data_IF_134798453302
#
_entry.id   IF_134798453302
#
_cell.length_a   1.000
_cell.length_b   1.000
_cell.length_c   1.000
_cell.angle_alpha   90.00
_cell.angle_beta   90.00
_cell.angle_gamma   90.00
#
_symmetry.space_group_name_H-M   'P 1'
#
loop_
_entity.id
_entity.type
_entity.pdbx_description
1 polymer ?
#
# COMPACT_ATOMS: atom_id res chain seq x y z
N UNK A 1 31.63 -9.97 9.76
CA UNK A 1 31.47 -10.26 11.00
C UNK A 1 31.10 -8.89 11.86
N UNK A 2 29.42 -8.60 11.55
CA UNK A 2 28.28 -7.24 12.24
C UNK A 2 27.30 -7.81 12.48
N UNK A 3 27.36 -8.06 13.33
CA UNK A 3 26.10 -8.76 14.20
C UNK A 3 25.08 -7.58 14.63
N UNK A 4 24.19 -7.26 13.75
CA UNK A 4 23.02 -5.79 13.78
C UNK A 4 22.22 -6.81 15.08
N UNK A 5 22.02 -6.53 16.18
CA UNK A 5 21.22 -6.87 17.50
C UNK A 5 20.15 -6.02 17.32
N UNK A 6 18.94 -6.31 16.55
CA UNK A 6 17.55 -6.11 16.34
C UNK A 6 17.27 -6.28 18.17
N UNK A 7 17.38 -4.65 18.33
CA UNK A 7 16.27 -4.39 20.04
C UNK A 7 14.70 -4.52 19.09
N UNK A 8 14.12 -5.27 19.62
CA UNK A 8 12.60 -5.34 19.94
C UNK A 8 12.31 -4.46 20.58
N UNK A 9 11.95 -2.61 20.05
CA UNK A 9 11.16 -2.22 20.82
C UNK A 9 9.66 -2.29 20.23
N UNK A 10 8.83 -3.47 21.01
CA UNK A 10 7.72 -3.64 20.98
C UNK A 10 7.13 -2.56 21.67
N UNK A 11 6.58 -1.44 21.20
CA UNK A 11 5.35 -0.62 22.09
C UNK A 11 4.23 -1.95 21.63
N UNK A 12 4.03 -2.62 23.04
CA UNK A 12 2.74 -3.06 22.84
C UNK A 12 1.71 -1.88 23.58
N UNK A 13 1.48 -1.23 22.52
CA UNK A 13 0.19 -0.76 22.71
C UNK A 13 -1.17 -1.56 23.23
N UNK A 14 -1.80 -1.44 24.43
CA UNK A 14 -2.27 -2.37 24.93
C UNK A 14 -3.28 -2.40 24.20
N UNK A 15 -3.83 -3.81 23.98
CA UNK A 15 -5.00 -3.83 23.06
C UNK A 15 -6.70 -3.22 23.72
N UNK A 16 -6.39 -2.49 24.89
CA UNK A 16 -7.54 -2.26 25.46
C UNK A 16 -7.75 -0.94 25.63
N UNK A 17 -7.29 0.16 24.72
CA UNK A 17 -7.27 1.38 24.87
C UNK A 17 -7.70 2.21 23.14
N UNK A 18 -8.04 0.91 21.99
CA UNK A 18 -8.39 1.41 20.45
C UNK A 18 -9.74 -0.07 20.72
N UNK A 19 -10.85 -0.12 21.24
CA UNK A 19 -11.88 -1.27 21.75
C UNK A 19 -12.42 -1.25 19.47
N UNK A 20 -11.96 -0.41 18.89
CA UNK A 20 -12.33 -0.18 17.52
C UNK A 20 -11.61 -0.61 16.41
N UNK A 21 -10.16 -0.72 16.60
CA UNK A 21 -9.70 -2.02 15.68
C UNK A 21 -10.04 -2.68 14.79
N UNK A 22 -10.77 -3.77 15.73
CA UNK A 22 -11.23 -4.97 16.07
C UNK A 22 -12.47 -5.22 14.72
N UNK A 23 -13.22 -4.18 14.30
CA UNK A 23 -14.34 -3.82 13.65
C UNK A 23 -14.11 -3.37 12.35
N UNK A 24 -12.97 -3.22 11.73
CA UNK A 24 -12.75 -2.64 10.85
C UNK A 24 -12.32 -3.55 9.83
N UNK A 25 -13.77 -4.56 9.84
CA UNK A 25 -14.37 -5.10 8.65
C UNK A 25 -14.70 -4.02 7.32
N UNK A 26 -14.67 -3.96 5.72
CA UNK A 26 -14.97 -2.72 5.26
C UNK A 26 -16.63 -2.59 5.22
N UNK A 27 -16.92 -1.21 5.99
CA UNK A 27 -18.24 -1.00 5.64
C UNK A 27 -18.65 -0.14 4.92
N UNK A 28 -18.12 0.44 4.28
CA UNK A 28 -17.48 1.69 3.63
C UNK A 28 -17.74 0.82 1.64
N UNK A 29 -18.59 1.78 0.83
CA UNK A 29 -19.43 0.95 -0.34
C UNK A 29 -19.29 2.25 -1.56
N UNK A 30 -18.31 2.72 -2.21
CA UNK A 30 -17.60 3.48 -3.13
C UNK A 30 -17.64 3.58 -4.55
N UNK A 31 -18.65 2.19 -4.43
CA UNK A 31 -19.40 1.89 -6.02
C UNK A 31 -19.88 2.92 -6.74
N UNK A 32 -20.79 3.92 -6.27
CA UNK A 32 -21.50 4.42 -6.67
C UNK A 32 -20.71 6.21 -6.87
N UNK A 33 -19.38 6.44 -6.13
CA UNK A 33 -18.58 7.54 -6.62
C UNK A 33 -17.91 7.87 -7.77
N UNK A 34 -17.45 9.13 -8.35
CA UNK A 34 -17.23 9.74 -9.51
C UNK A 34 -15.30 9.72 -9.08
N UNK A 35 -14.71 9.18 -8.35
CA UNK A 35 -13.34 9.65 -7.63
C UNK A 35 -12.45 8.86 -7.55
N UNK A 36 -11.23 9.12 -8.18
CA UNK A 36 -10.20 8.16 -8.26
C UNK A 36 -9.85 7.94 -7.09
N UNK A 37 -9.75 8.89 -5.90
CA UNK A 37 -9.28 8.22 -4.71
C UNK A 37 -10.11 7.34 -4.02
N UNK A 38 -11.63 7.39 -4.39
CA UNK A 38 -12.66 6.34 -4.04
C UNK A 38 -12.56 4.76 -4.58
N UNK A 39 -12.02 5.16 -6.24
CA UNK A 39 -11.64 3.70 -6.62
C UNK A 39 -10.34 2.96 -5.87
N UNK A 40 -9.17 4.41 -6.07
CA UNK A 40 -7.93 3.62 -5.21
C UNK A 40 -8.02 2.62 -4.03
N UNK A 41 -9.36 3.38 -2.99
CA UNK A 41 -9.20 2.78 -1.55
C UNK A 41 -10.39 1.72 -2.26
N UNK A 42 -11.18 1.06 -3.34
CA UNK A 42 -11.66 0.09 -3.47
C UNK A 42 -10.52 -1.07 -3.62
N UNK A 43 -9.60 -0.96 -4.14
CA UNK A 43 -8.53 -1.88 -4.21
C UNK A 43 -7.39 -1.81 -3.04
N UNK A 44 -7.06 -0.42 -2.78
CA UNK A 44 -6.18 -0.39 -1.85
C UNK A 44 -6.44 -0.52 -0.34
N UNK A 45 -7.65 0.24 0.21
CA UNK A 45 -7.92 0.90 1.35
C UNK A 45 -8.00 0.00 2.72
N UNK A 46 -7.88 -1.22 2.70
CA UNK A 46 -7.38 -2.27 3.67
C UNK A 46 -6.51 -1.92 3.85
N UNK A 47 -6.27 -1.36 5.76
CA UNK A 47 -5.17 -1.27 6.38
C UNK A 47 -4.33 -2.46 6.24
N UNK A 48 -4.57 -3.71 6.19
CA UNK A 48 -3.42 -4.99 6.09
C UNK A 48 -3.37 -5.11 4.37
N UNK A 49 -4.03 -4.79 3.59
CA UNK A 49 -3.37 -4.84 1.98
C UNK A 49 -2.16 -3.35 2.32
N UNK A 50 -2.30 -2.30 2.82
CA UNK A 50 -0.81 -1.20 2.44
C UNK A 50 0.04 -1.76 3.39
N UNK A 51 0.06 -2.41 4.31
CA UNK A 51 1.05 -2.83 4.60
C UNK A 51 1.74 -3.82 4.01
N UNK A 52 1.11 -4.97 3.43
CA UNK A 52 1.51 -5.95 2.33
C UNK A 52 1.92 -5.51 1.77
N UNK A 53 1.39 -4.43 0.87
CA UNK A 53 2.10 -3.66 -0.33
C UNK A 53 3.72 -3.34 -0.06
N UNK A 54 3.50 -2.50 1.23
CA UNK A 54 5.08 -1.97 1.95
C UNK A 54 5.72 -2.81 2.00
N UNK A 55 5.33 -4.50 2.63
CA UNK A 55 6.63 -5.54 2.66
C UNK A 55 6.89 -6.06 1.24
N UNK A 56 5.91 -6.23 0.53
CA UNK A 56 6.00 -6.24 -0.67
C UNK A 56 7.36 -5.57 -1.75
N UNK A 57 7.56 -3.66 -1.07
CA UNK A 57 8.34 -3.14 -1.68
C UNK A 57 9.68 -3.22 -0.72
N UNK A 58 9.89 -4.16 -0.12
CA UNK A 58 10.72 -4.18 0.90
C UNK A 58 11.34 -5.77 0.53
N UNK A 59 11.05 -6.01 -0.32
CA UNK A 59 11.59 -7.81 -1.06
C UNK A 59 10.54 -9.26 -0.68
N UNK A 60 9.27 -8.78 0.49
CA UNK A 60 8.69 -10.05 0.52
C UNK A 60 7.97 -10.41 -0.43
N UNK A 61 8.10 -12.09 -0.78
CA UNK A 61 7.17 -12.80 -2.13
C UNK A 61 6.34 -13.69 -0.92
N UNK A 62 6.76 -14.36 0.04
CA UNK A 62 6.18 -15.22 0.37
C UNK A 62 4.96 -15.09 1.41
N UNK A 63 3.99 -16.06 1.21
CA UNK A 63 3.00 -15.99 2.09
C UNK A 63 3.42 -16.36 3.31
N UNK A 64 3.97 -16.75 4.14
CA UNK A 64 4.27 -17.42 5.10
C UNK A 64 5.29 -16.04 5.88
N UNK A 65 6.15 -15.59 4.95
CA UNK A 65 6.72 -14.06 5.38
C UNK A 65 6.07 -13.23 5.63
N UNK A 66 4.75 -12.80 5.13
CA UNK A 66 3.87 -11.93 5.28
C UNK A 66 3.15 -12.56 7.01
N UNK A 67 2.78 -13.49 6.90
CA UNK A 67 2.28 -13.92 8.03
C UNK A 67 2.96 -13.65 9.64
N UNK A 68 4.61 -13.89 8.87
CA UNK A 68 5.24 -13.72 10.38
C UNK A 68 5.49 -12.14 10.87
N UNK A 69 5.48 -11.79 9.83
CA UNK A 69 5.80 -10.17 9.96
C UNK A 69 4.28 -9.47 10.69
N UNK A 70 3.59 -9.43 9.75
CA UNK A 70 2.23 -8.71 10.34
C UNK A 70 1.44 -9.25 11.53
N UNK A 71 1.60 -10.79 11.73
CA UNK A 71 0.88 -11.50 12.93
C UNK A 71 -0.40 -11.29 12.82
N UNK A 72 -0.75 -11.55 10.59
CA UNK A 72 -2.01 -11.14 10.60
C UNK A 72 -3.05 -12.45 10.45
N UNK A 73 -4.22 -12.82 10.73
CA UNK A 73 -4.75 -14.37 10.14
C UNK A 73 -4.87 -14.87 8.67
N UNK A 74 -4.20 -15.65 8.60
CA UNK A 74 -4.49 -16.54 7.50
C UNK A 74 -5.27 -16.46 6.41
N UNK A 75 -6.76 -16.17 6.50
CA UNK A 75 -8.03 -16.19 5.99
C UNK A 75 -7.93 -14.44 5.48
N UNK A 76 -7.41 -13.62 6.54
CA UNK A 76 -7.49 -12.24 6.14
C UNK A 76 -6.39 -11.99 5.25
N UNK A 77 -4.73 -12.51 4.90
CA UNK A 77 -3.78 -12.37 4.43
C UNK A 77 -3.99 -12.73 3.24
N UNK A 78 -4.68 -14.37 3.02
CA UNK A 78 -5.35 -14.81 1.73
C UNK A 78 -6.49 -14.00 0.97
N UNK A 79 -7.29 -13.79 1.59
CA UNK A 79 -8.18 -12.80 0.87
C UNK A 79 -7.45 -11.40 0.18
N UNK A 80 -6.70 -10.85 1.38
CA UNK A 80 -5.79 -9.59 0.72
C UNK A 80 -5.53 -9.81 -0.80
N UNK A 81 -4.33 -10.64 -0.80
CA UNK A 81 -3.38 -11.08 -1.96
C UNK A 81 -4.15 -12.00 -2.91
N UNK A 82 -5.49 -12.54 -2.94
CA UNK A 82 -6.44 -12.43 -3.72
C UNK A 82 -6.71 -11.27 -4.39
N UNK A 83 -7.33 -10.49 -3.84
CA UNK A 83 -8.02 -8.80 -3.81
C UNK A 83 -6.39 -8.62 -4.76
N UNK A 84 -5.54 -8.34 -4.58
CA UNK A 84 -4.75 -7.76 -5.41
C UNK A 84 -3.75 -8.39 -6.18
N UNK A 85 -3.93 -9.65 -6.48
CA UNK A 85 -4.21 -10.51 -8.22
C UNK A 85 -5.28 -9.93 -8.59
N UNK A 86 -6.51 -10.66 -7.96
CA UNK A 86 -7.47 -10.19 -9.03
C UNK A 86 -8.10 -8.46 -9.33
N UNK A 87 -7.07 -7.57 -9.03
CA UNK A 87 -6.82 -6.40 -9.37
C UNK A 87 -5.46 -6.09 -10.04
N UNK A 88 -4.59 -6.86 -10.13
CA UNK A 88 -3.70 -6.95 -11.37
C UNK A 88 -3.03 -5.85 -10.74
N UNK A 89 -2.46 -6.21 -9.42
CA UNK A 89 -1.65 -5.28 -8.42
C UNK A 89 -0.69 -6.08 -8.06
N UNK A 90 -0.68 -7.67 -7.81
CA UNK A 90 0.69 -8.13 -7.94
C UNK A 90 -0.06 -9.51 -8.89
N UNK A 91 0.67 -10.43 -9.08
CA UNK A 91 0.53 -11.86 -9.74
C UNK A 91 1.11 -12.95 -9.06
N UNK A 92 0.59 -14.10 -9.24
CA UNK A 92 0.99 -15.19 -8.42
C UNK A 92 2.00 -15.86 -9.13
N UNK A 93 3.19 -16.31 -8.87
CA UNK A 93 3.96 -17.25 -9.42
C UNK A 93 4.45 -18.43 -9.07
N UNK A 94 4.40 -19.70 -9.51
CA UNK A 94 4.92 -20.78 -8.78
C UNK A 94 6.06 -20.85 -9.14
N UNK A 95 6.79 -21.35 -7.56
CA UNK A 95 8.26 -21.50 -7.95
C UNK A 95 8.49 -23.07 -7.32
N UNK A 96 7.68 -23.94 -6.83
CA UNK A 96 7.85 -24.91 -6.76
C UNK A 96 6.62 -25.90 -7.11
N UNK A 97 6.76 -27.10 -7.39
CA UNK A 97 5.90 -27.85 -8.09
C UNK A 97 5.29 -28.94 -7.31
N UNK A 98 6.58 -29.38 -6.24
CA UNK A 98 6.39 -30.24 -5.31
C UNK A 98 7.01 -29.96 -3.77
N UNK A 99 6.14 -29.65 -3.20
CA UNK A 99 5.07 -29.51 -3.08
C UNK A 99 4.71 -28.05 -3.49
N UNK A 100 3.17 -27.76 -4.19
CA UNK A 100 2.98 -26.60 -5.06
C UNK A 100 3.11 -25.38 -3.98
N UNK A 101 4.10 -24.51 -4.46
CA UNK A 101 4.27 -23.08 -3.94
C UNK A 101 4.39 -21.60 -4.16
N UNK A 102 3.62 -21.18 -3.85
CA UNK A 102 3.94 -20.09 -4.99
C UNK A 102 4.03 -18.27 -4.35
N UNK A 103 4.69 -17.72 -4.88
CA UNK A 103 4.71 -16.46 -4.32
C UNK A 103 4.25 -15.05 -4.89
N UNK A 104 3.62 -13.86 -4.65
CA UNK A 104 3.77 -13.10 -4.71
C UNK A 104 4.29 -11.77 -5.08
N UNK A 105 4.17 -11.66 -6.67
CA UNK A 105 5.27 -10.32 -7.09
C UNK A 105 4.50 -8.88 -7.44
N UNK A 106 4.76 -7.66 -7.29
CA UNK A 106 4.25 -6.66 -7.48
C UNK A 106 4.32 -6.69 -9.72
N UNK A 107 3.07 -6.47 -9.96
CA UNK A 107 3.12 -5.98 -11.59
C UNK A 107 3.67 -4.64 -11.39
N UNK A 108 3.82 -4.15 -12.93
CA UNK A 108 3.75 -2.93 -13.37
C UNK A 108 2.96 -1.92 -12.38
N UNK A 109 1.46 -1.95 -12.43
CA UNK A 109 0.66 -1.52 -11.35
C UNK A 109 0.67 -1.17 -10.28
N UNK A 110 1.12 -2.48 -10.11
CA UNK A 110 1.61 -2.62 -8.45
C UNK A 110 2.86 -1.57 -8.03
N UNK A 111 3.91 -1.72 -8.38
CA UNK A 111 5.15 -0.69 -9.01
C UNK A 111 4.10 0.81 -8.47
N UNK A 112 3.34 1.07 -9.35
CA UNK A 112 3.38 2.91 -9.23
C UNK A 112 2.36 2.94 -8.03
N UNK A 113 2.04 2.28 -7.47
CA UNK A 113 1.67 2.89 -5.70
C UNK A 113 2.89 3.09 -4.90
N UNK A 114 4.35 2.68 -5.43
CA UNK A 114 5.68 3.77 -4.50
C UNK A 114 5.16 4.73 -4.22
N UNK A 115 4.68 5.77 -5.08
CA UNK A 115 4.97 7.43 -4.68
C UNK A 115 3.74 7.43 -3.47
N UNK A 116 2.84 6.43 -3.63
CA UNK A 116 1.70 6.80 -2.90
C UNK A 116 1.87 6.12 -1.66
N UNK A 117 2.70 5.19 -1.27
CA UNK A 117 3.04 4.78 0.64
C UNK A 117 4.36 5.11 0.80
N UNK A 118 5.31 6.28 0.02
CA UNK A 118 6.36 7.33 0.54
C UNK A 118 5.94 8.24 0.63
N UNK A 119 4.70 8.78 0.35
CA UNK A 119 4.09 10.46 0.37
C UNK A 119 3.39 10.03 1.62
N UNK A 120 2.64 8.97 2.32
CA UNK A 120 2.18 8.05 3.30
C UNK A 120 2.65 7.61 4.48
N UNK A 121 4.32 7.11 4.09
CA UNK A 121 5.18 7.36 5.08
C UNK A 121 5.89 7.95 5.81
N UNK A 122 6.15 9.53 5.01
CA UNK A 122 6.34 10.97 5.31
C UNK A 122 5.68 11.62 6.12
N UNK A 123 4.14 11.37 5.53
CA UNK A 123 3.40 11.86 6.46
C UNK A 123 3.53 11.86 8.15
N UNK A 124 3.32 10.13 8.21
CA UNK A 124 3.32 9.48 9.49
C UNK A 124 4.60 9.68 10.09
N UNK A 125 5.60 9.89 9.72
CA UNK A 125 7.04 10.28 10.27
C UNK A 125 6.86 11.54 10.97
N UNK A 126 6.47 12.38 9.84
CA UNK A 126 6.47 13.97 10.15
C UNK A 126 5.35 13.93 11.32
N UNK A 127 3.97 13.71 11.25
CA UNK A 127 2.60 14.12 12.02
C UNK A 127 2.29 13.13 13.00
N UNK A 128 2.60 11.87 13.63
CA UNK A 128 2.68 10.81 14.32
C UNK A 128 3.73 10.72 15.14
N UNK A 129 5.07 10.10 14.11
CA UNK A 129 6.34 10.16 15.48
C UNK A 129 6.71 11.31 15.40
N UNK A 130 6.89 12.37 14.68
CA UNK A 130 8.07 13.35 14.94
C UNK A 130 8.41 13.36 14.29
N UNK A 131 9.57 14.48 13.20
CA UNK A 131 10.76 14.40 12.42
C UNK A 131 11.72 13.98 13.41
N UNK A 132 12.18 12.87 12.32
CA UNK A 132 13.64 12.24 12.88
C UNK A 132 13.24 10.72 13.66
N UNK A 133 12.01 11.00 14.09
CA UNK A 133 11.58 9.72 15.11
C UNK A 133 11.10 8.26 14.16
N UNK A 134 10.86 8.20 12.72
CA UNK A 134 10.38 7.43 12.12
C UNK A 134 11.28 6.28 12.09
N UNK A 135 11.02 4.86 12.24
CA UNK A 135 11.56 3.54 12.36
C UNK A 135 12.12 3.32 11.15
N UNK A 136 12.22 3.89 9.68
CA UNK A 136 12.44 3.68 8.37
C UNK A 136 12.81 5.08 7.92
N UNK A 137 14.46 5.15 7.24
CA UNK A 137 14.55 6.31 6.62
C UNK A 137 14.75 5.98 5.12
N UNK A 138 14.25 6.49 4.06
CA UNK A 138 14.84 6.42 2.63
C UNK A 138 15.83 7.15 2.38
N UNK A 139 16.58 6.97 1.43
CA UNK A 139 17.70 7.69 0.73
C UNK A 139 17.85 7.30 -0.60
N UNK A 140 18.27 8.23 -1.43
CA UNK A 140 18.48 8.87 -2.52
C UNK A 140 19.19 7.84 -2.60
N UNK A 141 19.65 6.49 -3.66
CA UNK A 141 20.63 5.70 -4.14
C UNK A 141 21.93 6.31 -4.89
N UNK A 142 21.01 7.53 -5.37
CA UNK A 142 21.98 8.34 -6.29
C UNK A 142 22.96 9.21 -5.64
N UNK A 143 22.65 10.21 -4.84
CA UNK A 143 23.29 11.18 -4.27
C UNK A 143 23.67 10.80 -2.74
N UNK A 144 23.01 9.80 -2.02
CA UNK A 144 23.21 9.17 -0.86
C UNK A 144 22.18 10.36 0.60
N UNK A 145 21.50 10.93 -0.32
CA UNK A 145 21.27 12.01 0.80
C UNK A 145 19.59 11.11 1.49
N UNK A 146 19.16 12.12 2.34
CA UNK A 146 17.68 11.16 2.89
C UNK A 146 16.95 11.72 2.22
N UNK A 147 15.81 11.14 1.56
CA UNK A 147 14.38 11.26 0.73
C UNK A 147 13.84 11.63 1.78
N UNK A 148 12.99 12.76 1.02
CA UNK A 148 11.90 13.04 1.18
C UNK A 148 10.18 13.34 -0.09
N UNK A 149 9.90 12.97 0.02
CA UNK A 149 8.61 12.86 -1.26
C UNK A 149 8.20 14.58 -1.93
N UNK A 150 8.50 15.00 -3.20
CA UNK A 150 7.86 16.15 -3.97
C UNK A 150 7.22 15.85 -4.81
N UNK A 151 5.60 16.60 -4.65
CA UNK A 151 4.97 16.25 -6.49
C UNK A 151 5.69 17.25 -7.13
N UNK A 152 6.05 17.52 -8.23
CA UNK A 152 6.19 18.11 -9.04
C UNK A 152 4.99 18.54 -10.68
N UNK A 153 5.25 19.11 -11.07
CA UNK A 153 3.81 19.18 -12.22
C UNK A 153 4.90 18.47 -13.27
N UNK A 154 4.75 17.44 -14.06
CA UNK A 154 5.45 17.29 -15.47
C UNK A 154 5.50 18.60 -15.84
N UNK A 155 4.69 19.16 -16.11
CA UNK A 155 5.09 20.31 -17.50
C UNK A 155 5.89 21.29 -17.02
N UNK A 156 5.97 21.95 -15.92
CA UNK A 156 7.06 22.82 -15.58
C UNK A 156 7.98 22.40 -14.97
N UNK A 157 8.25 21.26 -14.15
CA UNK A 157 9.38 20.74 -12.86
C UNK A 157 9.07 21.51 -11.81
N UNK A 158 8.00 22.29 -11.53
CA UNK A 158 7.72 23.06 -9.92
C UNK A 158 6.94 22.29 -9.30
N UNK A 159 7.20 21.88 -7.66
CA UNK A 159 7.19 21.63 -6.93
C UNK A 159 5.10 22.16 -6.54
N UNK A 160 4.39 20.85 -6.41
CA UNK A 160 3.21 21.43 -6.31
C UNK A 160 2.80 21.76 -5.09
N UNK A 161 2.55 22.63 -4.25
CA UNK A 161 1.65 22.65 -3.09
C UNK A 161 0.16 22.45 -3.30
N UNK A 162 -0.95 21.71 -2.36
CA UNK A 162 -2.29 21.79 -2.55
C UNK A 162 -3.00 23.07 -2.69
N UNK A 163 -2.63 24.38 -2.49
CA UNK A 163 -2.82 25.52 -2.69
C UNK A 163 -2.37 25.82 -4.17
N UNK A 164 -1.97 25.54 -4.42
CA UNK A 164 -1.67 25.97 -6.46
C UNK A 164 -2.28 24.90 -7.28
N UNK A 165 -2.91 24.00 -6.95
CA UNK A 165 -3.94 23.41 -7.88
C UNK A 165 -5.19 23.98 -8.23
N UNK A 166 -5.78 23.73 -9.22
CA UNK A 166 -7.60 24.24 -9.45
C UNK A 166 -8.40 22.90 -9.84
N UNK A 167 -8.71 22.55 -9.43
CA UNK A 167 -9.73 21.60 -9.40
C UNK A 167 -10.88 21.76 -10.86
N UNK A 168 -10.79 21.21 -11.02
CA UNK A 168 -11.41 20.90 -12.49
C UNK A 168 -12.66 19.72 -12.71
N UNK A 169 -13.57 19.75 -12.57
CA UNK A 169 -14.83 18.08 -12.42
C UNK A 169 -15.16 18.51 -14.13
N UNK A 170 -14.93 16.88 -14.45
CA UNK A 170 -15.73 16.56 -15.44
C UNK A 170 -17.01 15.65 -15.11
N UNK A 171 -18.09 15.93 -15.91
CA UNK A 171 -19.35 15.40 -16.02
C UNK A 171 -19.59 14.06 -16.39
N UNK A 172 -18.77 13.04 -17.22
CA UNK A 172 -18.92 12.26 -18.11
C UNK A 172 -18.08 11.42 -17.33
N UNK A 173 -17.47 11.28 -16.49
CA UNK A 173 -16.53 10.33 -15.96
C UNK A 173 -17.35 9.26 -15.17
N UNK A 174 -17.06 7.99 -15.36
CA UNK A 174 -17.60 6.65 -15.05
C UNK A 174 -17.70 6.35 -13.46
N UNK A 175 -18.68 5.69 -12.97
CA UNK A 175 -18.61 5.45 -11.49
C UNK A 175 -17.74 4.30 -11.37
N UNK A 176 -16.94 4.56 -9.69
CA UNK A 176 -16.00 3.73 -9.48
C UNK A 176 -16.48 2.20 -9.41
N UNK A 177 -17.71 1.91 -9.45
CA UNK A 177 -18.44 0.37 -9.88
C UNK A 177 -18.24 -0.26 -11.63
N UNK A 178 -18.75 1.01 -12.60
CA UNK A 178 -18.41 0.73 -13.98
C UNK A 178 -17.18 0.29 -14.02
N UNK A 179 -16.31 1.22 -13.80
CA UNK A 179 -14.69 1.15 -13.71
C UNK A 179 -14.33 -0.36 -13.38
N UNK A 180 -14.37 -0.55 -12.09
CA UNK A 180 -13.75 -2.39 -11.52
C UNK A 180 -14.77 -3.20 -12.01
N UNK A 181 -15.86 -3.15 -12.67
CA UNK A 181 -16.39 -4.58 -13.22
C UNK A 181 -15.92 -4.38 -14.64
N UNK A 182 -15.37 -3.97 -15.28
CA UNK A 182 -14.60 -3.82 -16.77
C UNK A 182 -13.66 -4.37 -16.35
N UNK A 183 -12.69 -3.76 -15.68
CA UNK A 183 -11.51 -4.33 -15.24
C UNK A 183 -11.21 -5.79 -14.97
N UNK A 184 -12.95 -6.49 -14.13
CA UNK A 184 -12.93 -7.83 -13.33
C UNK A 184 -12.86 -8.60 -14.35
N UNK A 185 -13.84 -7.97 -15.88
CA UNK A 185 -13.74 -8.77 -16.82
C UNK A 185 -12.85 -8.79 -18.00
N UNK A 186 -12.56 -7.78 -18.32
CA UNK A 186 -10.63 -8.33 -19.04
C UNK A 186 -9.88 -9.17 -18.23
N UNK A 187 -10.01 -9.50 -16.99
CA UNK A 187 -9.13 -10.21 -16.22
C UNK A 187 -8.91 -11.60 -16.78
N UNK A 188 -10.39 -12.07 -17.24
CA UNK A 188 -10.76 -13.89 -17.70
C UNK A 188 -10.08 -14.18 -19.20
#
# INVERSE_FOLDING_TARGET
MLLFILKRNALLLSRAEHPNLARMGRTADYTKERCSIAATLEVVGDPWTLLILRDAFAGVKRFEQWQERLGVARNVLAARLKTLVAHGVMEAQRYSERPPRQEYVLTQKGRDLSPVLLTMADWGDRHVYGAGNGAVHFVHKTCGHEFHPRLACEACGEVIEGRDLKRVVHDNCQTVGEVLDAVMTASK
#
